data_IF_044241766869
#
_entry.id   IF_044241766869
#
_cell.length_a   1.000
_cell.length_b   1.000
_cell.length_c   1.000
_cell.angle_alpha   90.00
_cell.angle_beta   90.00
_cell.angle_gamma   90.00
#
_symmetry.space_group_name_H-M   'P 1'
#
loop_
_entity.id
_entity.type
_entity.pdbx_description
1 polymer ?
#
# COMPACT_ATOMS: atom_id res chain seq x y z
N UNK A 1 10.66 48.83 -7.96
CA UNK A 1 10.67 47.57 -8.22
C UNK A 1 10.95 46.51 -7.37
N UNK A 2 10.06 45.95 -6.49
CA UNK A 2 10.57 44.19 -5.91
C UNK A 2 9.32 44.95 -5.62
N UNK A 3 8.09 44.71 -5.69
CA UNK A 3 6.54 44.22 -5.62
C UNK A 3 6.96 42.66 -5.47
N UNK A 4 7.27 42.20 -4.11
CA UNK A 4 7.44 40.48 -4.44
C UNK A 4 5.75 40.19 -4.74
N UNK A 5 5.65 39.16 -5.63
CA UNK A 5 4.21 38.47 -6.18
C UNK A 5 4.19 37.69 -5.07
N UNK A 6 3.33 38.01 -3.92
CA UNK A 6 2.55 37.26 -2.66
C UNK A 6 1.46 36.51 -3.67
N UNK A 7 2.08 35.62 -4.64
CA UNK A 7 1.12 34.53 -5.44
C UNK A 7 -0.24 34.44 -3.75
N UNK A 8 -1.31 34.38 -4.27
CA UNK A 8 -2.22 34.34 -2.96
C UNK A 8 -2.11 32.27 -2.81
N UNK A 9 -1.60 31.66 -1.41
CA UNK A 9 -1.24 30.68 -0.89
C UNK A 9 -2.57 31.05 -0.18
N UNK A 10 -3.67 30.12 -0.15
CA UNK A 10 -4.87 30.10 0.83
C UNK A 10 -5.04 29.29 2.25
N UNK A 11 -4.21 28.61 2.84
CA UNK A 11 -3.65 28.33 3.48
C UNK A 11 -2.44 29.23 4.37
N UNK A 12 -3.27 28.97 5.97
CA UNK A 12 -2.73 29.68 6.72
C UNK A 12 -1.60 28.58 7.46
N UNK A 13 -0.51 29.25 7.98
CA UNK A 13 0.50 28.90 8.53
C UNK A 13 0.09 26.89 9.57
N UNK A 14 -0.79 27.02 9.83
CA UNK A 14 -1.67 26.24 11.29
C UNK A 14 -1.93 24.81 10.07
N UNK A 15 -3.03 25.36 9.19
CA UNK A 15 -3.84 24.46 8.39
C UNK A 15 -2.71 23.71 7.40
N UNK A 16 -1.06 24.69 6.58
CA UNK A 16 0.04 24.11 5.98
C UNK A 16 0.25 22.84 6.97
N UNK A 17 0.71 23.17 8.32
CA UNK A 17 1.19 22.29 9.29
C UNK A 17 0.09 21.03 9.66
N UNK A 18 -0.96 21.17 9.66
CA UNK A 18 -1.86 19.77 9.43
C UNK A 18 -2.11 19.12 8.28
N UNK A 19 -1.96 20.10 7.08
CA UNK A 19 -1.85 18.96 5.58
C UNK A 19 -0.43 18.48 5.90
N UNK A 20 0.79 18.85 6.34
CA UNK A 20 2.06 18.18 6.11
C UNK A 20 1.27 17.19 7.47
N UNK A 21 0.96 17.08 8.44
CA UNK A 21 0.83 16.10 9.40
C UNK A 21 -0.03 14.98 8.94
N UNK A 22 -1.56 15.47 8.28
CA UNK A 22 -2.25 14.53 7.32
C UNK A 22 -1.37 13.55 6.14
N UNK A 23 -0.71 14.21 5.39
CA UNK A 23 0.27 13.51 4.43
C UNK A 23 1.01 12.98 5.03
N UNK A 24 1.46 13.10 6.21
CA UNK A 24 2.34 12.16 7.25
C UNK A 24 1.52 10.81 7.80
N UNK A 25 0.61 11.16 7.92
CA UNK A 25 -0.32 10.16 8.99
C UNK A 25 -0.69 8.59 8.02
N UNK A 26 -0.18 8.85 6.52
CA UNK A 26 -0.49 7.89 5.42
C UNK A 26 0.24 6.40 5.41
N UNK A 27 0.32 6.02 6.58
CA UNK A 27 0.17 4.39 7.09
C UNK A 27 1.40 3.71 7.93
N UNK A 28 2.56 4.80 7.28
CA UNK A 28 3.74 4.88 8.10
C UNK A 28 4.75 6.08 7.90
N UNK A 29 4.72 7.00 8.78
CA UNK A 29 5.01 8.40 8.57
C UNK A 29 6.32 8.78 8.20
N UNK A 30 6.72 8.12 6.83
CA UNK A 30 7.90 8.09 5.97
C UNK A 30 7.79 8.45 4.89
N UNK A 31 8.88 9.59 3.94
CA UNK A 31 8.75 10.23 2.99
C UNK A 31 8.74 8.85 1.91
N UNK A 32 8.36 9.24 0.66
CA UNK A 32 8.29 7.96 -0.55
C UNK A 32 9.97 7.54 -1.02
N UNK A 33 10.80 8.34 -0.55
CA UNK A 33 12.42 7.87 -0.48
C UNK A 33 12.89 7.54 0.31
N UNK A 34 12.56 7.10 1.32
CA UNK A 34 12.69 6.10 2.68
C UNK A 34 11.78 4.76 2.50
N UNK A 35 10.69 5.00 2.76
CA UNK A 35 9.58 4.13 2.12
C UNK A 35 10.06 2.95 1.09
N UNK A 36 10.63 3.20 0.13
CA UNK A 36 10.40 2.31 -0.87
C UNK A 36 11.88 1.57 -1.13
N UNK A 37 13.17 2.23 0.46
CA UNK A 37 14.13 1.22 0.23
C UNK A 37 13.83 0.44 1.15
N UNK A 38 13.06 0.87 2.61
CA UNK A 38 12.70 0.00 3.56
C UNK A 38 12.04 -0.92 3.11
N UNK A 39 11.48 -0.81 1.82
CA UNK A 39 10.42 -1.92 1.78
C UNK A 39 11.76 -3.23 0.89
N UNK A 40 12.30 -2.65 0.20
CA UNK A 40 13.86 -3.66 -0.74
C UNK A 40 13.96 -4.19 0.38
N UNK A 41 14.72 -3.08 1.33
CA UNK A 41 15.87 -3.87 2.19
C UNK A 41 15.31 -4.65 3.11
N UNK A 42 14.03 -4.65 3.46
CA UNK A 42 12.96 -5.76 4.53
C UNK A 42 12.91 -7.29 3.30
N UNK A 43 12.55 -6.76 2.41
CA UNK A 43 12.34 -7.95 1.53
C UNK A 43 13.69 -8.57 0.95
N UNK A 44 14.67 -7.91 0.82
CA UNK A 44 15.59 -8.29 0.65
C UNK A 44 16.57 -9.45 1.53
N UNK A 45 16.58 -8.54 2.54
CA UNK A 45 17.04 -9.64 3.98
C UNK A 45 16.41 -10.43 3.94
N UNK A 46 14.68 -10.76 3.73
CA UNK A 46 14.08 -11.91 4.07
C UNK A 46 14.27 -12.95 2.87
N UNK A 47 14.48 -12.74 1.66
CA UNK A 47 14.83 -13.84 0.36
C UNK A 47 16.22 -14.08 0.41
N UNK A 48 17.44 -12.89 1.30
CA UNK A 48 18.28 -13.47 1.26
C UNK A 48 18.60 -14.70 2.64
N UNK A 49 17.95 -14.84 3.69
CA UNK A 49 17.52 -15.48 4.62
C UNK A 49 17.26 -16.83 4.16
N UNK A 50 15.80 -16.85 3.33
CA UNK A 50 15.37 -18.00 2.74
C UNK A 50 16.28 -18.78 1.38
N UNK A 51 17.09 -18.14 0.89
CA UNK A 51 18.38 -18.49 -0.14
C UNK A 51 19.33 -18.94 0.41
N UNK A 52 19.83 -18.85 1.75
CA UNK A 52 20.67 -19.01 2.32
C UNK A 52 20.54 -20.64 3.08
N UNK A 53 19.12 -20.70 3.37
CA UNK A 53 18.49 -21.81 3.99
C UNK A 53 18.11 -23.14 2.91
N UNK A 54 17.53 -22.43 2.06
CA UNK A 54 17.65 -22.89 0.56
C UNK A 54 19.07 -23.71 0.07
N UNK A 55 20.15 -22.88 -0.32
CA UNK A 55 21.33 -23.17 -1.08
C UNK A 55 22.18 -24.22 0.10
N UNK A 56 22.09 -24.20 1.65
CA UNK A 56 22.85 -25.04 2.00
C UNK A 56 22.09 -26.55 2.19
N UNK A 57 20.85 -26.00 2.17
CA UNK A 57 19.99 -27.56 1.73
C UNK A 57 20.68 -28.34 0.64
N UNK A 58 20.56 -27.57 -0.55
CA UNK A 58 20.94 -28.23 -1.82
C UNK A 58 22.61 -28.64 -1.96
N UNK A 59 23.23 -27.68 -1.13
CA UNK A 59 24.75 -28.17 -0.92
C UNK A 59 24.65 -29.56 -0.27
N UNK A 60 24.33 -29.56 0.85
CA UNK A 60 24.16 -30.59 1.78
C UNK A 60 23.91 -31.63 1.09
N UNK A 61 23.09 -32.12 -0.14
CA UNK A 61 22.14 -33.27 0.01
C UNK A 61 23.85 -33.67 -1.37
N UNK A 62 24.50 -32.64 -1.68
CA UNK A 62 26.03 -33.09 -2.27
C UNK A 62 26.88 -33.81 -1.66
N UNK A 63 27.00 -33.51 -0.38
CA UNK A 63 28.28 -33.63 0.83
C UNK A 63 27.69 -35.32 1.37
N UNK A 64 26.70 -36.10 0.61
CA UNK A 64 26.60 -37.32 1.34
C UNK A 64 27.61 -38.19 0.08
N UNK A 65 28.06 -38.02 -0.46
CA UNK A 65 29.22 -38.20 -1.35
C UNK A 65 30.38 -38.31 -1.10
N UNK A 66 31.15 -39.33 0.17
CA UNK A 66 31.84 -39.35 1.30
C UNK A 66 33.02 -39.56 0.27
N UNK A 67 34.31 -38.93 0.88
CA UNK A 67 35.62 -39.67 0.36
C UNK A 67 36.37 -40.73 0.43
N UNK A 68 37.09 -41.82 -0.22
CA UNK A 68 37.64 -42.88 -0.10
C UNK A 68 39.03 -43.21 0.56
N UNK A 69 39.43 -42.07 -0.01
CA UNK A 69 41.09 -41.97 0.00
C UNK A 69 41.15 -40.87 2.03
N UNK A 70 42.20 -41.23 2.37
CA UNK A 70 42.42 -40.78 3.73
C UNK A 70 43.03 -39.15 3.37
N UNK A 71 43.68 -39.10 2.49
CA UNK A 71 43.72 -37.57 2.24
C UNK A 71 42.66 -36.57 2.23
N UNK A 72 41.47 -37.60 0.87
CA UNK A 72 40.24 -36.69 0.92
C UNK A 72 39.37 -36.44 2.24
N UNK A 73 39.29 -37.39 2.96
CA UNK A 73 38.49 -37.18 4.51
C UNK A 73 39.16 -35.91 5.68
N UNK A 74 40.59 -35.62 5.20
CA UNK A 74 41.04 -34.59 5.83
C UNK A 74 40.39 -33.37 5.08
N UNK A 75 40.20 -33.39 3.77
CA UNK A 75 39.96 -31.85 3.29
C UNK A 75 38.67 -32.12 2.84
N UNK A 76 37.73 -32.92 3.36
CA UNK A 76 36.01 -32.39 3.65
C UNK A 76 35.80 -31.95 4.61
N UNK A 77 36.24 -32.27 5.75
CA UNK A 77 36.22 -31.55 7.06
C UNK A 77 36.90 -30.31 6.86
N UNK A 78 37.76 -30.05 6.77
CA UNK A 78 38.66 -28.63 6.22
C UNK A 78 37.26 -27.79 5.51
N UNK A 79 36.65 -28.12 4.42
CA UNK A 79 36.31 -27.11 3.36
C UNK A 79 34.28 -27.61 2.94
N UNK A 80 33.98 -28.57 3.47
CA UNK A 80 32.59 -29.09 3.53
C UNK A 80 31.56 -27.45 3.87
N UNK A 81 31.89 -27.63 5.24
CA UNK A 81 31.10 -25.84 5.79
C UNK A 81 31.31 -24.76 4.55
N UNK A 82 32.41 -24.44 3.92
CA UNK A 82 33.05 -23.77 3.06
C UNK A 82 31.84 -23.51 2.10
N UNK A 83 31.53 -24.62 1.43
CA UNK A 83 31.04 -25.36 0.19
C UNK A 83 29.64 -25.02 0.26
N UNK A 84 29.46 -25.68 1.96
CA UNK A 84 27.59 -25.23 1.91
C UNK A 84 27.29 -23.71 2.33
N UNK A 85 28.17 -22.77 2.57
CA UNK A 85 28.24 -21.27 3.07
C UNK A 85 28.13 -20.98 1.66
N UNK A 86 29.17 -20.95 0.60
CA UNK A 86 28.94 -20.56 -0.31
C UNK A 86 27.58 -20.73 -1.76
N UNK A 87 27.14 -21.79 -1.19
CA UNK A 87 25.91 -22.02 -2.22
C UNK A 87 24.61 -21.33 -1.81
N UNK A 88 24.98 -21.39 -0.27
CA UNK A 88 23.99 -20.51 0.92
C UNK A 88 23.93 -19.43 -0.02
N UNK A 89 25.03 -18.83 0.17
CA UNK A 89 25.34 -17.37 -0.11
C UNK A 89 24.71 -17.14 -1.34
N UNK A 90 25.22 -17.99 -2.42
CA UNK A 90 24.58 -17.51 -3.92
C UNK A 90 23.87 -17.54 -4.17
N UNK A 91 22.93 -18.63 -3.17
CA UNK A 91 20.93 -18.94 -3.72
C UNK A 91 20.17 -17.85 -2.70
N UNK A 92 20.76 -17.10 -1.68
CA UNK A 92 20.70 -15.74 -0.66
C UNK A 92 20.78 -14.73 -1.65
N UNK A 93 22.15 -13.85 -2.27
CA UNK A 93 21.55 -13.20 -3.13
C UNK A 93 20.77 -13.03 -4.34
N UNK A 94 20.62 -14.81 -5.25
CA UNK A 94 19.68 -14.73 -6.34
C UNK A 94 18.25 -14.58 -5.39
N UNK A 95 17.66 -15.09 -4.66
CA UNK A 95 16.56 -14.91 -3.96
C UNK A 95 16.19 -13.84 -3.48
N UNK A 96 17.40 -12.97 -2.76
CA UNK A 96 16.71 -11.81 -2.22
C UNK A 96 16.72 -10.71 -3.26
N UNK A 97 17.33 -10.81 -4.48
CA UNK A 97 17.26 -9.60 -5.69
C UNK A 97 15.82 -10.27 -6.24
N UNK A 98 15.82 -11.51 -6.44
CA UNK A 98 14.60 -11.81 -6.71
C UNK A 98 12.93 -11.30 -6.23
N UNK A 99 13.00 -11.34 -4.78
CA UNK A 99 12.36 -10.98 -4.28
C UNK A 99 12.12 -9.44 -4.00
N UNK A 100 12.43 -8.54 -4.17
CA UNK A 100 13.08 -7.05 -3.87
C UNK A 100 12.76 -6.91 -5.04
N UNK A 101 13.21 -7.63 -6.39
CA UNK A 101 12.60 -7.06 -7.37
C UNK A 101 11.00 -7.12 -7.75
N UNK A 102 10.59 -8.22 -6.81
CA UNK A 102 8.97 -8.49 -7.24
C UNK A 102 8.09 -7.12 -6.20
N UNK A 103 8.42 -6.99 -4.94
CA UNK A 103 8.28 -6.19 -3.94
C UNK A 103 8.22 -4.70 -4.11
N UNK A 104 9.27 -4.24 -5.44
CA UNK A 104 9.58 -3.29 -6.21
C UNK A 104 8.46 -3.44 -7.28
N UNK A 105 7.95 -4.03 -8.03
CA UNK A 105 7.33 -4.01 -8.86
C UNK A 105 5.74 -3.83 -8.21
N UNK A 106 5.63 -4.24 -7.25
CA UNK A 106 3.66 -4.44 -6.23
C UNK A 106 3.96 -2.73 -5.84
N UNK A 107 5.46 -2.26 -5.29
CA UNK A 107 5.49 -0.90 -4.56
C UNK A 107 5.14 -0.02 -5.45
N UNK A 108 5.59 0.06 -7.01
CA UNK A 108 5.38 0.87 -8.24
C UNK A 108 4.01 0.70 -8.59
N UNK A 109 3.52 -0.32 -8.78
CA UNK A 109 1.81 -0.60 -8.73
C UNK A 109 0.70 0.43 -8.22
N UNK A 110 1.57 0.12 -6.74
CA UNK A 110 0.25 1.23 -5.43
C UNK A 110 0.65 2.43 -5.96
N UNK A 111 1.97 2.85 -6.22
CA UNK A 111 2.25 4.43 -6.58
C UNK A 111 1.47 4.37 -7.89
N UNK A 112 1.41 3.73 -8.75
CA UNK A 112 1.05 3.94 -10.08
C UNK A 112 -0.33 4.23 -10.41
N UNK A 113 -1.10 3.54 -9.35
CA UNK A 113 -2.37 3.48 -9.28
C UNK A 113 -2.89 5.07 -8.72
N UNK A 114 -2.50 4.72 -7.66
CA UNK A 114 -2.62 6.33 -6.69
C UNK A 114 -2.77 7.69 -7.52
N UNK A 115 -0.79 7.95 -8.19
CA UNK A 115 -0.55 8.24 -9.37
C UNK A 115 -1.72 8.69 -10.40
N UNK A 116 -2.18 7.64 -11.32
CA UNK A 116 -3.23 7.81 -12.47
C UNK A 116 -4.75 8.45 -11.59
N UNK A 117 -4.79 7.40 -10.65
CA UNK A 117 -6.14 8.21 -9.64
C UNK A 117 -6.47 9.49 -9.70
N UNK A 118 -5.00 9.93 -8.93
CA UNK A 118 -4.82 11.49 -8.50
C UNK A 118 -4.92 12.90 -9.71
N UNK A 119 -4.14 11.99 -10.95
CA UNK A 119 -4.81 13.01 -12.15
C UNK A 119 -5.63 12.40 -13.10
N UNK A 120 -6.55 11.86 -13.27
CA UNK A 120 -7.49 11.38 -13.71
C UNK A 120 -8.79 12.52 -12.55
N UNK A 121 -8.62 12.34 -11.34
CA UNK A 121 -9.85 13.49 -10.70
C UNK A 121 -9.93 14.90 -10.82
N UNK A 122 -8.08 15.20 -11.01
CA UNK A 122 -7.63 16.28 -11.45
C UNK A 122 -7.91 16.78 -12.74
N UNK A 123 -8.16 15.66 -13.98
CA UNK A 123 -8.76 16.24 -15.65
C UNK A 123 -9.78 16.27 -15.40
N UNK A 124 -10.46 15.07 -14.58
CA UNK A 124 -11.76 14.66 -15.30
C UNK A 124 -12.84 14.18 -14.21
N UNK A 125 -12.89 14.56 -12.84
CA UNK A 125 -13.67 14.73 -11.79
C UNK A 125 -14.17 16.42 -11.03
N UNK A 126 -12.93 16.67 -10.93
CA UNK A 126 -13.36 18.24 -10.60
C UNK A 126 -11.93 19.34 -11.30
N UNK A 127 -12.61 20.21 -12.31
CA UNK A 127 -13.15 21.32 -11.92
C UNK A 127 -14.95 21.88 -11.56
N UNK A 128 -15.17 21.64 -10.17
CA UNK A 128 -16.76 22.50 -9.88
C UNK A 128 -15.82 23.90 -10.33
N UNK A 129 -16.82 24.48 -11.16
CA UNK A 129 -16.44 25.97 -11.17
C UNK A 129 -16.65 27.00 -10.02
N UNK A 130 -15.41 27.25 -9.22
CA UNK A 130 -15.39 27.72 -8.10
C UNK A 130 -15.71 29.26 -8.30
N UNK A 131 -16.90 29.30 -8.17
CA UNK A 131 -17.68 30.71 -7.61
C UNK A 131 -17.20 31.30 -7.08
N UNK A 132 -16.57 32.72 -7.53
CA UNK A 132 -15.75 33.82 -7.05
C UNK A 132 -15.96 33.90 -5.30
N UNK A 133 -15.63 33.95 -4.88
CA UNK A 133 -15.82 34.09 -3.16
C UNK A 133 -16.53 35.91 -3.10
N UNK A 134 -17.47 36.07 -2.11
CA UNK A 134 -17.94 37.11 -2.15
C UNK A 134 -17.17 38.50 -1.63
N UNK A 135 -17.69 39.23 -1.95
CA UNK A 135 -16.58 40.64 -1.49
C UNK A 135 -16.13 41.09 -0.35
N UNK A 136 -15.02 40.94 -0.10
CA UNK A 136 -13.89 41.52 1.18
C UNK A 136 -14.88 42.18 1.74
N UNK A 137 -15.08 41.69 3.28
CA UNK A 137 -16.28 42.47 4.24
C UNK A 137 -18.15 42.47 4.17
N UNK A 138 -18.03 41.09 3.22
CA UNK A 138 -19.63 40.96 3.52
C UNK A 138 -19.34 39.84 4.56
N UNK A 139 -20.90 39.73 5.03
CA UNK A 139 -20.70 38.98 6.25
C UNK A 139 -20.80 37.15 5.65
N UNK A 140 -21.74 37.38 4.35
CA UNK A 140 -21.65 35.85 3.82
C UNK A 140 -20.71 35.39 3.07
N UNK A 141 -19.37 35.96 3.02
CA UNK A 141 -17.63 35.71 3.26
C UNK A 141 -17.06 35.20 3.85
N UNK A 142 -17.45 34.65 5.18
CA UNK A 142 -16.75 34.12 6.14
C UNK A 142 -17.75 32.61 6.49
N UNK A 143 -19.23 32.70 6.34
CA UNK A 143 -20.07 31.48 5.98
C UNK A 143 -19.80 30.52 4.86
N UNK A 144 -19.08 30.97 3.29
CA UNK A 144 -18.86 30.35 2.43
C UNK A 144 -17.60 30.49 2.65
N UNK A 145 -16.93 31.03 3.16
CA UNK A 145 -15.21 30.07 3.70
C UNK A 145 -15.32 29.09 4.67
N UNK A 146 -16.00 29.17 5.61
CA UNK A 146 -16.00 27.89 6.47
C UNK A 146 -16.80 26.63 5.85
N UNK A 147 -17.90 26.89 5.13
CA UNK A 147 -18.60 25.71 4.20
C UNK A 147 -17.72 25.65 3.18
N UNK A 148 -16.71 26.23 2.55
CA UNK A 148 -15.63 25.10 1.68
C UNK A 148 -14.86 24.34 2.38
N UNK A 149 -14.03 25.26 3.05
CA UNK A 149 -12.82 24.37 4.33
C UNK A 149 -13.54 23.01 4.79
N UNK A 150 -14.85 23.13 5.12
CA UNK A 150 -15.87 21.98 5.76
C UNK A 150 -16.08 20.68 4.85
N UNK A 151 -16.39 21.82 2.82
CA UNK A 151 -16.41 20.43 1.85
C UNK A 151 -15.14 19.98 1.62
N UNK A 152 -14.20 20.89 1.53
CA UNK A 152 -12.69 20.37 1.42
C UNK A 152 -12.31 19.24 1.94
N UNK A 153 -12.42 19.41 3.79
CA UNK A 153 -12.13 18.15 4.40
C UNK A 153 -13.10 17.05 4.32
N UNK A 154 -14.47 17.17 3.85
CA UNK A 154 -15.34 16.03 3.55
C UNK A 154 -14.63 15.28 2.44
N UNK A 155 -14.78 16.18 1.10
CA UNK A 155 -13.77 15.32 -0.09
C UNK A 155 -12.25 14.83 0.44
N UNK A 156 -11.62 15.68 0.93
CA UNK A 156 -9.87 14.44 1.44
C UNK A 156 -10.28 13.51 2.39
N UNK A 157 -11.25 13.33 3.41
CA UNK A 157 -11.82 12.31 4.20
C UNK A 157 -12.36 11.32 2.96
N UNK A 158 -13.25 11.68 2.19
CA UNK A 158 -13.90 10.46 1.63
C UNK A 158 -12.59 10.20 0.17
N UNK A 159 -12.20 11.01 0.27
CA UNK A 159 -10.35 10.29 -0.62
C UNK A 159 -9.81 9.34 -0.10
N UNK A 160 -9.38 9.39 1.25
CA UNK A 160 -8.56 8.96 2.49
C UNK A 160 -9.48 7.53 2.19
N UNK A 161 -10.95 7.37 2.93
CA UNK A 161 -11.66 6.30 2.70
C UNK A 161 -12.09 5.35 1.91
N UNK A 162 -11.45 5.98 0.53
CA UNK A 162 -11.10 5.02 -0.69
C UNK A 162 -10.29 4.63 -1.30
N UNK A 163 -9.29 4.71 -0.62
CA UNK A 163 -7.96 4.78 -0.77
C UNK A 163 -7.09 3.27 -0.42
N UNK A 164 -7.72 2.48 0.37
CA UNK A 164 -7.04 1.46 1.15
C UNK A 164 -6.77 0.05 0.65
N UNK A 165 -8.46 -0.37 0.46
CA UNK A 165 -8.08 -1.42 0.10
C UNK A 165 -8.01 -2.20 -1.60
N UNK A 166 -8.74 -1.02 -2.24
CA UNK A 166 -9.23 -1.37 -3.53
C UNK A 166 -7.65 -1.35 -4.65
N UNK A 167 -7.36 -0.42 -3.97
CA UNK A 167 -5.93 -0.24 -4.56
C UNK A 167 -4.64 -1.26 -4.70
N UNK A 168 -4.90 -1.54 -3.15
CA UNK A 168 -4.20 -2.98 -2.88
C UNK A 168 -4.61 -3.92 -3.74
N UNK A 169 -5.69 -4.29 -3.49
CA UNK A 169 -6.02 -5.10 -4.34
C UNK A 169 -5.60 -5.31 -6.12
N UNK A 170 -5.95 -4.11 -6.63
CA UNK A 170 -5.75 -3.77 -8.08
C UNK A 170 -4.00 -3.97 -8.31
N UNK A 171 -3.30 -3.52 -7.25
CA UNK A 171 -1.70 -3.27 -7.62
C UNK A 171 -1.39 -5.21 -6.84
N UNK A 172 -2.30 -5.82 -6.34
CA UNK A 172 -1.77 -7.33 -6.20
C UNK A 172 -2.26 -8.23 -7.67
N UNK A 173 -3.50 -7.43 -8.14
CA UNK A 173 -3.65 -8.39 -9.18
C UNK A 173 -2.75 -8.15 -10.40
N UNK A 174 -2.57 -6.58 -10.56
CA UNK A 174 -1.56 -6.15 -11.31
C UNK A 174 -0.01 -7.24 -11.08
N UNK A 175 0.58 -6.99 -9.93
CA UNK A 175 1.36 -7.82 -9.88
C UNK A 175 0.97 -9.29 -10.27
N UNK A 176 0.29 -10.19 -9.76
CA UNK A 176 0.05 -11.57 -10.26
C UNK A 176 0.25 -11.66 -11.64
N UNK A 177 -0.47 -10.57 -12.68
CA UNK A 177 -0.48 -10.59 -13.91
C UNK A 177 0.87 -10.64 -14.26
N UNK A 178 1.68 -9.86 -13.98
CA UNK A 178 3.07 -9.49 -14.37
C UNK A 178 3.65 -11.28 -14.31
N UNK A 179 3.34 -11.47 -12.84
CA UNK A 179 4.22 -13.03 -12.57
C UNK A 179 3.71 -14.04 -13.55
N UNK A 180 2.69 -13.87 -13.41
CA UNK A 180 1.95 -14.52 -14.82
C UNK A 180 2.63 -14.90 -15.93
N UNK A 181 3.13 -13.34 -16.90
CA UNK A 181 3.05 -13.34 -18.21
C UNK A 181 4.99 -13.78 -18.01
N UNK A 182 5.44 -13.04 -16.79
CA UNK A 182 7.03 -13.84 -17.32
C UNK A 182 7.39 -15.15 -17.15
N UNK A 183 6.44 -16.03 -16.48
CA UNK A 183 6.54 -17.48 -16.08
C UNK A 183 6.33 -18.13 -17.10
N UNK A 184 4.86 -17.68 -18.33
CA UNK A 184 4.20 -18.32 -18.89
C UNK A 184 3.32 -19.26 -18.52
N UNK A 185 2.96 -19.26 -17.38
CA UNK A 185 1.65 -19.75 -17.17
C UNK A 185 0.57 -20.57 -18.07
N UNK A 186 0.60 -22.09 -17.69
CA UNK A 186 -1.02 -22.15 -18.01
C UNK A 186 -2.22 -21.26 -17.60
N UNK A 187 -3.24 -21.45 -18.15
CA UNK A 187 -4.63 -20.82 -17.58
C UNK A 187 -4.91 -21.12 -16.38
N UNK A 188 -4.73 -22.75 -15.71
CA UNK A 188 -4.90 -23.23 -14.39
C UNK A 188 -3.97 -22.80 -13.55
N UNK A 189 -3.15 -23.17 -14.06
CA UNK A 189 -1.58 -22.05 -12.59
C UNK A 189 -2.00 -21.02 -12.10
N UNK A 190 -2.18 -19.99 -13.58
CA UNK A 190 -2.75 -18.67 -13.65
C UNK A 190 -3.59 -18.19 -12.49
N UNK A 191 -4.84 -19.04 -12.55
CA UNK A 191 -5.86 -18.97 -11.70
C UNK A 191 -5.62 -19.12 -10.44
N UNK A 192 -4.77 -20.10 -10.03
CA UNK A 192 -4.38 -20.56 -8.52
C UNK A 192 -3.44 -19.66 -8.08
N UNK A 193 -2.50 -18.94 -8.70
CA UNK A 193 -1.80 -17.67 -8.61
C UNK A 193 -2.30 -16.43 -8.26
N UNK A 194 -3.46 -16.06 -8.98
CA UNK A 194 -4.20 -15.06 -8.82
C UNK A 194 -5.20 -15.07 -7.85
N UNK A 195 -5.47 -16.29 -7.11
CA UNK A 195 -6.89 -16.51 -6.20
C UNK A 195 -5.60 -16.37 -4.89
N UNK A 196 -4.44 -17.18 -5.01
CA UNK A 196 -3.48 -16.99 -3.95
C UNK A 196 -3.28 -15.35 -3.68
N UNK A 197 -3.07 -14.36 -4.57
CA UNK A 197 -2.65 -13.15 -4.38
C UNK A 197 -4.37 -12.05 -3.88
N UNK A 198 -5.33 -12.34 -4.01
CA UNK A 198 -6.30 -12.07 -3.36
C UNK A 198 -6.71 -12.14 -2.39
N UNK A 199 -6.22 -13.63 -1.80
CA UNK A 199 -6.60 -14.22 -0.63
C UNK A 199 -5.58 -12.93 0.49
N UNK A 200 -4.29 -13.35 -0.16
CA UNK A 200 -2.84 -12.40 0.23
C UNK A 200 -3.75 -10.99 0.54
N UNK A 201 -3.82 -10.72 -0.81
CA UNK A 201 -4.56 -9.04 -0.45
C UNK A 201 -5.72 -8.95 0.69
N UNK A 202 -6.39 -9.84 0.59
CA UNK A 202 -7.78 -10.02 1.73
C UNK A 202 -7.46 -10.00 3.32
N UNK A 203 -6.42 -10.44 3.28
CA UNK A 203 -5.62 -11.10 4.74
C UNK A 203 -4.95 -9.75 5.23
N UNK A 204 -4.27 -8.77 4.39
CA UNK A 204 -2.96 -8.31 4.42
C UNK A 204 -3.88 -6.63 4.61
N UNK A 205 -4.98 -6.70 3.81
CA UNK A 205 -5.78 -5.62 4.27
C UNK A 205 -6.77 -5.75 5.45
N UNK A 206 -7.43 -6.88 5.94
CA UNK A 206 -7.91 -6.68 7.21
C UNK A 206 -7.13 -6.97 8.21
N UNK A 207 -5.43 -7.01 8.09
CA UNK A 207 -4.50 -6.90 9.18
C UNK A 207 -3.98 -5.19 9.32
N UNK A 208 -4.20 -4.78 8.08
CA UNK A 208 -4.24 -3.61 7.75
C UNK A 208 -4.98 -2.74 9.20
N UNK A 209 -6.26 -2.98 8.50
CA UNK A 209 -7.58 -2.34 9.31
C UNK A 209 -7.55 -2.61 11.06
N UNK A 210 -7.12 -3.45 11.77
CA UNK A 210 -6.88 -3.59 12.52
C UNK A 210 -5.98 -3.26 13.63
N UNK A 211 -4.61 -2.81 12.90
CA UNK A 211 -3.40 -2.15 12.82
C UNK A 211 -4.41 -0.49 12.85
N UNK A 212 -4.85 0.07 12.17
CA UNK A 212 -6.02 1.38 12.23
C UNK A 212 -6.87 1.34 13.46
N UNK A 213 -7.36 0.39 13.32
CA UNK A 213 -8.45 0.19 14.71
C UNK A 213 -7.56 0.62 15.92
N UNK A 214 -6.54 -0.15 16.29
CA UNK A 214 -5.61 -0.18 17.79
C UNK A 214 -4.98 1.30 17.67
N UNK A 215 -4.65 1.72 16.11
CA UNK A 215 -4.00 3.41 17.06
C UNK A 215 -5.71 4.37 16.19
N UNK A 216 -6.77 4.01 16.98
CA UNK A 216 -7.70 4.97 17.81
C UNK A 216 -8.11 5.71 16.08
N UNK A 217 -7.79 4.88 14.94
CA UNK A 217 -8.29 5.71 13.40
C UNK A 217 -9.64 4.98 13.14
N UNK A 218 -10.64 5.87 12.96
CA UNK A 218 -11.70 5.07 12.78
C UNK A 218 -11.91 4.35 11.40
N UNK A 219 -12.70 3.58 11.08
CA UNK A 219 -12.72 2.64 9.67
C UNK A 219 -13.93 3.19 9.19
N UNK A 220 -13.55 3.80 8.06
CA UNK A 220 -14.54 4.46 7.00
C UNK A 220 -15.43 3.46 6.59
N UNK A 221 -15.59 2.29 6.23
CA UNK A 221 -16.48 1.08 5.81
C UNK A 221 -17.11 0.73 7.10
N UNK A 222 -17.33 1.32 8.45
CA UNK A 222 -17.89 0.76 9.65
C UNK A 222 -18.54 1.79 9.38
N UNK A 223 -18.45 2.90 9.52
CA UNK A 223 -19.33 4.28 9.29
C UNK A 223 -20.38 3.87 8.13
N UNK A 224 -19.82 3.55 6.65
CA UNK A 224 -20.70 3.25 5.77
C UNK A 224 -21.73 2.51 6.19
N UNK A 225 -20.98 1.37 6.65
CA UNK A 225 -22.07 0.11 6.63
C UNK A 225 -23.47 0.41 7.90
N UNK A 226 -22.50 1.36 9.05
CA UNK A 226 -23.35 2.24 10.27
C UNK A 226 -24.47 2.71 9.54
N UNK A 227 -23.96 3.78 8.60
CA UNK A 227 -25.05 4.74 7.79
C UNK A 227 -26.12 4.01 7.13
N UNK A 228 -26.16 2.60 6.47
CA UNK A 228 -26.65 2.46 5.78
C UNK A 228 -27.77 1.22 6.54
N UNK A 229 -27.32 0.62 8.19
CA UNK A 229 -28.13 0.40 8.81
C UNK A 229 -28.65 1.11 9.55
N UNK A 230 -28.36 2.11 9.77
CA UNK A 230 -29.11 3.53 10.01
C UNK A 230 -30.27 4.38 9.59
N UNK A 231 -30.26 3.99 7.62
CA UNK A 231 -31.35 4.28 7.17
C UNK A 231 -32.38 3.60 6.74
N UNK A 232 -31.81 2.63 6.62
CA UNK A 232 -33.00 1.71 6.63
C UNK A 232 -33.88 1.60 8.10
N UNK A 233 -33.05 1.85 9.48
CA UNK A 233 -34.30 2.31 10.34
C UNK A 233 -34.95 3.03 10.94
N UNK A 234 -34.47 4.48 9.69
CA UNK A 234 -35.52 5.61 9.30
C UNK A 234 -36.52 4.89 8.57
N UNK A 235 -36.35 4.73 7.32
CA UNK A 235 -37.51 4.07 6.68
C UNK A 235 -38.34 3.18 7.10
N UNK A 236 -38.07 2.40 8.21
CA UNK A 236 -39.26 1.49 9.03
C UNK A 236 -40.24 2.54 9.60
N UNK A 237 -39.49 3.10 10.26
CA UNK A 237 -40.17 3.84 11.16
C UNK A 237 -41.23 5.05 10.56
N UNK A 238 -40.99 5.36 9.47
CA UNK A 238 -41.85 6.23 8.38
C UNK A 238 -42.50 5.53 7.56
N UNK A 239 -42.37 4.29 7.52
CA UNK A 239 -43.29 2.88 6.81
C UNK A 239 -43.96 2.58 8.03
N UNK A 240 -44.30 2.96 9.34
CA UNK A 240 -45.35 1.94 10.19
C UNK A 240 -45.64 3.53 10.83
N UNK A 241 -44.81 4.13 10.42
CA UNK A 241 -45.78 5.67 11.03
C UNK A 241 -46.77 6.27 9.90
N UNK A 242 -47.01 5.80 8.59
CA UNK A 242 -47.90 6.26 7.55
C UNK A 242 -48.76 4.82 7.51
N UNK A 243 -48.90 4.23 8.13
CA UNK A 243 -50.08 3.17 8.11
C UNK A 243 -50.77 2.79 9.22
N UNK A 244 -50.33 4.19 10.23
CA UNK A 244 -51.12 4.08 11.40
C UNK A 244 -51.83 5.41 11.69
N UNK A 245 -51.54 6.24 10.58
CA UNK A 245 -52.43 7.73 10.25
C UNK A 245 -54.59 7.35 9.46
#
# INVERSE_FOLDING_TARGET
MADDVAVDNPLTPAERAQLQNDWYQQRLSLPIALRLPLYLSISSLTGFGLGIIHGTRETGKNAHRLPTTQAGWYLYHKSKNYVSLLGGLKEGFRMGGRLALWTGLFAGMEQGIDRFRSVAYRTFLAQPAVEPLPPRGSPAREVERRRRITERREREAERERSNDFLSTAFAGLGTAGAFSLVNGFPLPTFRRIAMMGLKAGFAFGLLQDAVSMARGRRLGYVEWIRSQLGREKIEDNLAVGSSAG
#
